data_IF_106429905951
#
_entry.id   IF_106429905951
#
_cell.length_a   1.000
_cell.length_b   1.000
_cell.length_c   1.000
_cell.angle_alpha   90.00
_cell.angle_beta   90.00
_cell.angle_gamma   90.00
#
_symmetry.space_group_name_H-M   'P 1'
#
loop_
_entity.id
_entity.type
_entity.pdbx_description
1 polymer ?
#
# COMPACT_ATOMS: atom_id res chain seq x y z
N UNK A 1 13.64 3.39 0.20
CA UNK A 1 12.74 4.16 1.50
C UNK A 1 11.68 3.67 1.66
N UNK A 2 10.60 3.14 0.53
CA UNK A 2 9.87 2.20 0.78
C UNK A 2 9.76 1.23 1.10
N UNK A 3 10.91 0.28 1.22
CA UNK A 3 10.87 -1.16 1.49
C UNK A 3 10.97 -0.90 3.35
N UNK A 4 11.15 0.30 4.12
CA UNK A 4 11.92 0.20 4.83
C UNK A 4 10.03 0.77 5.77
N UNK A 5 9.58 1.76 5.03
CA UNK A 5 8.38 2.35 5.27
C UNK A 5 6.68 1.59 5.48
N UNK A 6 7.18 0.64 4.58
CA UNK A 6 6.57 -0.86 4.22
C UNK A 6 6.45 -1.75 5.65
N UNK A 7 7.44 -2.08 5.86
CA UNK A 7 7.62 -3.25 6.87
C UNK A 7 7.74 -2.65 8.23
N UNK A 8 7.75 -1.51 9.13
CA UNK A 8 7.34 -0.26 9.66
C UNK A 8 5.72 -0.20 9.48
N UNK A 9 5.16 -0.29 8.90
CA UNK A 9 3.81 -0.16 9.12
C UNK A 9 2.80 -1.53 9.22
N UNK A 10 3.84 -2.76 8.62
CA UNK A 10 3.33 -4.08 8.87
C UNK A 10 3.39 -4.09 10.69
N UNK A 11 4.67 -3.95 11.48
CA UNK A 11 4.62 -4.34 12.52
C UNK A 11 3.90 -3.18 12.94
N UNK A 12 3.94 -1.97 12.89
CA UNK A 12 2.90 -1.03 13.63
C UNK A 12 1.49 -1.67 13.80
N UNK A 13 1.36 -2.24 12.59
CA UNK A 13 0.01 -2.56 11.95
C UNK A 13 -0.77 -4.01 13.16
N UNK A 14 0.50 -4.90 13.53
CA UNK A 14 0.49 -6.20 14.24
C UNK A 14 0.18 -5.76 15.73
N UNK A 15 1.12 -4.76 16.35
CA UNK A 15 1.20 -4.20 17.38
C UNK A 15 -0.43 -3.24 17.66
N UNK A 16 -0.76 -2.75 16.53
CA UNK A 16 -1.67 -2.04 16.84
C UNK A 16 -3.34 -2.91 17.32
N UNK A 17 -2.92 -4.08 16.54
CA UNK A 17 -4.46 -4.85 16.21
C UNK A 17 -4.71 -5.84 17.59
N UNK A 18 -3.52 -5.82 18.91
CA UNK A 18 -3.79 -5.87 20.33
C UNK A 18 -4.42 -5.24 20.86
N UNK A 19 -4.79 -4.27 21.08
CA UNK A 19 -5.36 -3.19 21.66
C UNK A 19 -6.68 -1.90 20.74
N UNK A 20 -6.17 -2.13 19.32
CA UNK A 20 -7.40 -1.21 18.91
C UNK A 20 -8.37 -1.27 18.56
N UNK A 21 -8.88 -2.12 19.25
CA UNK A 21 -9.99 -2.71 19.44
C UNK A 21 -11.13 -2.42 21.08
N UNK A 22 -9.67 -2.30 21.85
CA UNK A 22 -9.85 -1.94 23.38
C UNK A 22 -10.05 -0.23 23.83
N UNK A 23 -10.48 0.00 24.64
CA UNK A 23 -10.76 1.28 25.30
C UNK A 23 -9.30 2.02 25.23
N UNK A 24 -8.15 2.10 24.22
CA UNK A 24 -7.49 2.54 24.68
C UNK A 24 -6.50 4.02 24.50
N UNK A 25 -8.18 5.08 24.29
CA UNK A 25 -7.82 6.58 24.53
C UNK A 25 -9.37 7.15 24.61
N UNK A 26 -9.54 8.19 25.26
CA UNK A 26 -10.32 8.92 25.65
C UNK A 26 -11.11 9.68 24.90
N UNK A 27 -10.87 9.90 23.67
CA UNK A 27 -11.68 10.69 22.47
C UNK A 27 -12.33 9.99 21.60
N UNK A 28 -12.31 10.21 20.62
CA UNK A 28 -13.29 9.52 19.89
C UNK A 28 -12.11 8.40 18.85
N UNK A 29 -12.26 7.01 18.58
CA UNK A 29 -12.13 6.15 18.34
C UNK A 29 -12.13 5.42 16.48
N UNK A 30 -13.48 5.72 16.37
CA UNK A 30 -13.29 5.17 15.12
C UNK A 30 -13.22 5.97 13.94
N UNK A 31 -12.18 6.90 13.64
CA UNK A 31 -11.03 7.05 12.74
C UNK A 31 -10.01 6.14 12.92
N UNK A 32 -9.33 5.67 14.27
CA UNK A 32 -8.02 4.72 14.47
C UNK A 32 -8.31 3.50 13.59
N UNK A 33 -9.60 2.91 14.09
CA UNK A 33 -10.39 1.80 13.74
C UNK A 33 -10.62 1.83 12.29
N UNK A 34 -10.94 3.14 11.61
CA UNK A 34 -10.93 2.53 10.06
C UNK A 34 -9.83 2.94 9.28
N UNK A 35 -8.99 3.35 9.73
CA UNK A 35 -7.62 3.33 9.26
C UNK A 35 -6.75 2.19 9.55
N UNK A 36 -7.05 1.72 10.87
CA UNK A 36 -6.46 0.30 11.02
C UNK A 36 -7.20 -0.82 9.98
N UNK A 37 -8.43 -0.77 9.65
CA UNK A 37 -9.26 -1.68 8.91
C UNK A 37 -8.80 -1.35 6.96
N UNK A 38 -8.31 -0.17 7.18
CA UNK A 38 -7.66 -0.12 5.37
C UNK A 38 -6.41 -0.58 5.34
N UNK A 39 -5.29 -0.19 6.57
CA UNK A 39 -4.28 -0.31 6.53
C UNK A 39 -3.71 -2.61 6.97
N UNK A 40 -4.61 -2.55 7.43
CA UNK A 40 -4.72 -4.26 7.86
C UNK A 40 -5.11 -4.85 6.82
N UNK A 41 -6.70 -4.84 6.19
CA UNK A 41 -6.81 -5.48 4.97
C UNK A 41 -6.01 -5.40 3.97
N UNK A 42 -5.23 -4.08 3.46
CA UNK A 42 -3.88 -3.95 2.59
C UNK A 42 -2.80 -5.69 3.00
N UNK A 43 -2.52 -5.62 3.69
CA UNK A 43 -1.75 -6.98 4.74
C UNK A 43 -2.34 -7.87 4.25
N UNK A 44 -3.53 -8.32 4.65
CA UNK A 44 -3.73 -9.38 4.98
C UNK A 44 -4.39 -9.88 3.29
N UNK A 45 -4.93 -9.18 2.45
CA UNK A 45 -5.39 -9.43 1.07
C UNK A 45 -4.26 -9.61 0.38
N UNK A 46 -2.78 -8.86 0.88
CA UNK A 46 -1.53 -8.74 -0.11
C UNK A 46 -1.38 -9.95 -1.08
N UNK A 47 -1.22 -10.80 -0.33
CA UNK A 47 -0.74 -12.61 -0.82
C UNK A 47 -1.66 -12.93 -2.06
N UNK A 48 -3.04 -12.74 -1.69
CA UNK A 48 -4.71 -13.19 -2.62
C UNK A 48 -4.25 -12.73 -3.84
N UNK A 49 -4.33 -11.45 -3.24
CA UNK A 49 -4.05 -10.37 -4.68
C UNK A 49 -3.08 -10.45 -5.71
N UNK A 50 -1.57 -10.58 -4.91
CA UNK A 50 -0.64 -11.02 -5.42
C UNK A 50 -1.03 -12.48 -6.46
N UNK A 51 -1.73 -13.17 -5.71
CA UNK A 51 -1.56 -14.56 -6.60
C UNK A 51 -2.35 -14.37 -8.01
N UNK A 52 -3.89 -13.82 -7.16
CA UNK A 52 -4.70 -13.35 -8.46
C UNK A 52 -4.11 -12.37 -10.03
N UNK A 53 -3.34 -11.50 -9.62
CA UNK A 53 -2.31 -10.84 -10.47
C UNK A 53 -1.51 -11.34 -11.29
N UNK A 54 -1.17 -13.02 -10.74
CA UNK A 54 -0.05 -13.57 -11.63
C UNK A 54 -0.60 -14.59 -12.18
N UNK A 55 -1.76 -15.42 -11.93
CA UNK A 55 -2.61 -15.79 -13.09
C UNK A 55 -3.27 -15.38 -13.87
N UNK A 56 -3.46 -14.03 -13.97
CA UNK A 56 -4.56 -13.48 -15.07
C UNK A 56 -3.30 -12.82 -15.74
N UNK A 57 -2.24 -12.70 -15.30
CA UNK A 57 -1.45 -12.27 -16.32
C UNK A 57 -0.78 -13.23 -17.32
N UNK A 58 -0.69 -14.39 -16.89
CA UNK A 58 -0.52 -15.60 -17.18
C UNK A 58 -1.55 -16.68 -18.61
N UNK A 59 -2.45 -15.93 -17.66
CA UNK A 59 -3.98 -16.90 -18.39
C UNK A 59 -4.63 -15.54 -19.54
N UNK A 60 -4.41 -14.72 -19.35
CA UNK A 60 -5.71 -13.35 -19.70
C UNK A 60 -4.58 -12.43 -19.31
N UNK A 61 -3.81 -12.03 -20.36
CA UNK A 61 -2.73 -11.20 -20.42
C UNK A 61 -3.84 -9.29 -20.47
N UNK A 62 -4.12 -9.92 -22.01
CA UNK A 62 -4.90 -9.03 -22.51
C UNK A 62 -6.06 -7.93 -21.82
N UNK A 63 -6.79 -8.74 -21.09
CA UNK A 63 -7.79 -8.52 -20.00
C UNK A 63 -6.95 -7.77 -18.66
N UNK A 64 -5.87 -8.66 -18.42
CA UNK A 64 -5.22 -8.08 -17.05
C UNK A 64 -4.97 -6.57 -17.55
N UNK A 65 -3.72 -6.21 -18.40
CA UNK A 65 -3.74 -4.98 -18.80
C UNK A 65 -4.51 -3.53 -18.85
N UNK A 66 -6.10 -3.81 -19.79
CA UNK A 66 -6.97 -2.91 -20.09
C UNK A 66 -7.97 -2.76 -18.38
N UNK A 67 -7.92 -3.61 -18.25
CA UNK A 67 -8.83 -3.79 -16.90
C UNK A 67 -7.88 -3.05 -15.40
N UNK A 68 -6.38 -3.19 -15.90
CA UNK A 68 -5.69 -2.32 -15.02
C UNK A 68 -5.92 -1.21 -14.82
N UNK A 69 -5.47 -0.63 -16.27
CA UNK A 69 -5.11 0.85 -16.85
C UNK A 69 -6.81 1.18 -16.46
N UNK A 70 -7.70 1.24 -16.80
CA UNK A 70 -9.07 1.23 -16.51
C UNK A 70 -8.99 1.39 -14.91
N UNK A 71 -9.05 0.83 -14.37
CA UNK A 71 -8.82 0.85 -13.07
C UNK A 71 -8.09 2.07 -12.28
N UNK A 72 -6.88 1.92 -13.23
CA UNK A 72 -5.84 2.97 -12.66
C UNK A 72 -6.52 4.59 -13.11
N UNK A 73 -7.21 4.60 -13.91
CA UNK A 73 -8.13 6.13 -14.30
C UNK A 73 -8.77 6.37 -13.51
N UNK A 74 -9.61 5.16 -13.15
CA UNK A 74 -11.16 5.36 -12.53
C UNK A 74 -10.57 5.72 -11.00
N UNK A 75 -9.76 5.03 -10.29
CA UNK A 75 -9.34 5.12 -8.82
C UNK A 75 -8.14 6.39 -8.72
N UNK A 76 -7.52 6.73 -9.63
CA UNK A 76 -6.61 7.84 -9.75
C UNK A 76 -7.50 9.20 -10.20
N UNK A 77 -8.75 9.26 -10.56
CA UNK A 77 -9.54 10.56 -10.89
C UNK A 77 -9.58 10.77 -9.34
N UNK A 78 -10.49 9.96 -8.55
CA UNK A 78 -9.91 10.75 -6.80
C UNK A 78 -9.22 11.52 -6.52
N UNK A 79 -7.72 11.46 -6.34
CA UNK A 79 -6.60 12.11 -5.83
C UNK A 79 -6.95 13.41 -6.57
N UNK A 80 -7.12 12.61 -8.43
CA UNK A 80 -7.00 13.86 -9.23
C UNK A 80 -7.64 15.16 -8.56
N UNK A 81 -8.93 14.78 -8.66
CA UNK A 81 -10.10 15.89 -8.11
C UNK A 81 -9.70 16.52 -7.15
N UNK A 82 -9.24 16.13 -6.14
CA UNK A 82 -9.03 16.61 -4.81
C UNK A 82 -7.68 17.45 -4.76
N UNK A 83 -6.67 16.79 -5.21
CA UNK A 83 -5.41 18.20 -5.74
C UNK A 83 -6.15 18.79 -6.47
N UNK A 84 -6.71 19.32 -7.74
CA UNK A 84 -6.90 19.93 -8.49
C UNK A 84 -7.71 21.36 -8.06
N UNK A 85 -9.08 21.06 -7.14
CA UNK A 85 -9.58 21.74 -6.08
C UNK A 85 -8.91 22.19 -5.58
N UNK A 86 -7.86 22.03 -4.80
CA UNK A 86 -7.12 22.54 -3.93
C UNK A 86 -5.82 23.46 -4.41
N UNK A 87 -4.74 22.92 -5.26
CA UNK A 87 -4.09 22.97 -5.24
C UNK A 87 -4.02 23.58 -6.92
N UNK A 88 -3.25 23.24 -8.03
CA UNK A 88 -2.88 23.23 -9.76
C UNK A 88 -3.68 22.07 -9.92
N UNK A 89 -4.25 22.25 -11.51
CA UNK A 89 -4.94 21.21 -12.58
C UNK A 89 -3.99 20.46 -12.85
N UNK A 90 -2.76 21.03 -13.86
CA UNK A 90 -1.93 20.74 -14.44
C UNK A 90 -1.08 19.70 -13.81
N UNK A 91 -0.68 19.98 -12.51
CA UNK A 91 0.10 18.98 -11.51
C UNK A 91 -0.76 17.99 -11.15
N UNK A 92 -1.98 17.86 -10.62
CA UNK A 92 -3.04 17.25 -10.99
C UNK A 92 -2.65 15.76 -11.58
N UNK A 93 -2.35 15.37 -12.72
CA UNK A 93 -2.26 14.54 -13.69
C UNK A 93 -1.20 13.79 -13.11
N UNK A 94 0.58 14.44 -12.36
CA UNK A 94 1.45 13.35 -12.16
C UNK A 94 0.48 12.29 -11.21
N UNK A 95 -0.79 12.11 -10.50
CA UNK A 95 -1.40 10.64 -9.82
C UNK A 95 -1.23 9.89 -11.00
N UNK A 96 -1.74 10.50 -12.20
CA UNK A 96 -2.04 9.01 -12.99
C UNK A 96 -0.69 8.26 -13.67
N UNK A 97 -0.11 9.09 -13.87
CA UNK A 97 1.40 8.64 -13.90
C UNK A 97 2.38 7.97 -12.84
N UNK A 98 2.04 8.62 -11.62
CA UNK A 98 2.62 7.55 -10.67
C UNK A 98 2.06 6.68 -10.46
N UNK A 99 0.43 6.26 -10.62
CA UNK A 99 -0.30 4.92 -10.59
C UNK A 99 0.08 4.10 -11.61
N UNK A 100 0.47 4.28 -12.42
CA UNK A 100 1.29 3.33 -13.58
C UNK A 100 2.33 3.18 -12.64
N UNK A 101 3.32 3.69 -12.57
CA UNK A 101 5.00 3.48 -11.66
C UNK A 101 4.31 2.57 -10.78
N UNK A 102 3.49 2.89 -10.33
CA UNK A 102 3.31 1.93 -8.61
C UNK A 102 2.94 1.17 -9.20
N UNK A 103 1.80 0.36 -9.98
CA UNK A 103 1.24 -0.53 -10.33
C UNK A 103 2.67 -1.46 -10.89
N UNK A 104 3.27 -1.02 -11.71
CA UNK A 104 4.34 -2.21 -12.50
C UNK A 104 5.48 -1.92 -11.93
N UNK A 105 5.92 -0.65 -11.52
CA UNK A 105 7.16 -0.53 -11.05
C UNK A 105 7.67 -0.70 -9.62
N UNK A 106 6.77 -0.57 -8.91
CA UNK A 106 6.73 -0.76 -7.31
C UNK A 106 5.48 -1.79 -6.26
N UNK A 107 4.53 -2.76 -6.87
CA UNK A 107 3.79 -3.59 -6.61
C UNK A 107 4.64 -4.43 -5.49
N UNK A 108 5.74 -4.74 -5.83
CA UNK A 108 6.48 -5.71 -5.49
C UNK A 108 6.58 -5.75 -3.98
N UNK A 109 6.77 -4.41 -3.90
CA UNK A 109 7.44 -3.77 -2.51
C UNK A 109 6.68 -4.19 -0.90
N UNK A 110 5.38 -4.02 -1.05
CA UNK A 110 4.60 -4.39 -0.34
C UNK A 110 4.49 -5.92 0.50
N UNK A 111 4.20 -6.87 -0.68
CA UNK A 111 4.14 -8.63 -0.48
C UNK A 111 6.18 -8.72 0.23
N UNK A 112 6.82 -8.09 -0.37
CA UNK A 112 8.34 -7.94 -0.20
C UNK A 112 8.12 -7.87 1.66
N UNK A 113 7.86 -6.55 1.64
CA UNK A 113 7.97 -5.82 3.07
C UNK A 113 7.02 -6.47 4.22
N UNK A 114 5.92 -7.40 3.75
CA UNK A 114 5.72 -8.19 4.33
C UNK A 114 6.15 -9.18 4.81
N UNK A 115 6.62 -10.26 4.06
CA UNK A 115 8.25 -11.58 4.38
C UNK A 115 9.33 -11.01 4.86
N UNK A 116 9.36 -9.77 5.08
CA UNK A 116 10.95 -9.49 5.81
C UNK A 116 10.07 -8.51 6.83
N UNK A 117 9.17 -8.33 7.37
CA UNK A 117 8.64 -7.13 8.53
C UNK A 117 9.98 -7.79 9.49
N UNK A 118 10.40 -8.55 9.77
CA UNK A 118 11.22 -9.23 11.31
C UNK A 118 12.97 -8.69 11.06
N UNK A 119 12.90 -8.27 9.44
CA UNK A 119 14.60 -7.72 9.44
C UNK A 119 14.58 -6.63 9.89
N UNK A 120 15.31 -5.68 10.87
CA UNK A 120 15.48 -4.83 11.69
C UNK A 120 16.60 -4.03 11.04
N UNK A 121 17.56 -4.42 10.07
CA UNK A 121 18.48 -3.69 9.70
C UNK A 121 18.04 -2.19 8.48
N UNK A 122 19.06 -0.75 8.67
CA UNK A 122 19.23 -0.50 8.16
C UNK A 122 19.88 -1.07 6.73
N UNK A 123 19.58 -0.83 5.29
CA UNK A 123 20.43 -0.79 4.06
C UNK A 123 22.07 -0.55 4.35
N UNK A 124 21.92 0.66 5.21
CA UNK A 124 22.97 1.63 5.22
C UNK A 124 23.84 1.42 6.19
N UNK A 125 23.87 0.55 8.07
CA UNK A 125 24.78 0.44 8.55
C UNK A 125 24.08 -1.59 9.04
N UNK A 126 25.61 -1.98 8.80
CA UNK A 126 25.68 -3.19 8.98
C UNK A 126 25.96 -2.67 10.37
N UNK A 127 25.24 -3.96 11.43
CA UNK A 127 25.43 -4.07 12.74
C UNK A 127 26.74 -5.12 12.81
N UNK A 128 28.24 -4.91 13.65
CA UNK A 128 29.39 -5.58 13.81
C UNK A 128 28.58 -7.10 14.15
N UNK A 129 28.76 -7.86 13.28
CA UNK A 129 28.64 -9.22 13.98
C UNK A 129 29.26 -9.61 15.47
N UNK A 130 27.90 -9.98 16.43
CA UNK A 130 28.70 -10.48 17.54
C UNK A 130 29.36 -11.92 16.79
#
# INVERSE_FOLDING_TARGET
MFIRWGRSNVRENIQMSKYVFTNFRKGPKAGTRLLFFSQFSRIVLCYPFVLFMLVFVFTHPLLFLSSTFLSILVLSTFPVIFYAKRYTFSESFWAYSYSVLYTFGLFWITPYAIATASRRGWLTRELPQK
#
